data_IF_584835652434
#
_entry.id   IF_584835652434
#
_cell.length_a   1.000
_cell.length_b   1.000
_cell.length_c   1.000
_cell.angle_alpha   90.00
_cell.angle_beta   90.00
_cell.angle_gamma   90.00
#
_symmetry.space_group_name_H-M   'P 1'
#
loop_
_entity.id
_entity.type
_entity.pdbx_description
1 polymer ?
#
# COMPACT_ATOMS: atom_id res chain seq x y z
N UNK A 1 -13.17 12.61 0.84
CA UNK A 1 -12.69 11.79 0.68
C UNK A 1 -13.55 10.55 1.28
N UNK A 2 -12.96 9.91 2.40
CA UNK A 2 -13.78 9.03 3.08
C UNK A 2 -14.77 8.98 3.18
N UNK A 3 -15.88 9.43 3.39
CA UNK A 3 -17.71 9.97 3.30
C UNK A 3 -17.65 9.56 2.13
N UNK A 4 -17.39 9.93 1.04
CA UNK A 4 -17.85 9.80 -0.47
C UNK A 4 -17.62 8.43 -0.33
N UNK A 5 -16.43 7.92 -0.23
CA UNK A 5 -15.98 6.41 -0.59
C UNK A 5 -16.88 5.80 0.52
N UNK A 6 -17.53 5.76 1.45
CA UNK A 6 -18.70 5.26 2.66
C UNK A 6 -19.20 4.51 1.89
N UNK A 7 -20.21 6.10 1.26
CA UNK A 7 -21.35 5.82 0.74
C UNK A 7 -21.22 5.24 -0.41
N UNK A 8 -20.38 5.48 -1.59
CA UNK A 8 -19.91 4.66 -2.98
C UNK A 8 -19.75 3.32 -2.54
N UNK A 9 -19.23 2.81 -1.54
CA UNK A 9 -19.28 1.72 -1.37
C UNK A 9 -20.89 0.85 -0.73
N UNK A 10 -21.33 1.45 -0.13
CA UNK A 10 -22.14 1.21 0.55
C UNK A 10 -23.78 1.42 -0.69
N UNK A 11 -23.63 1.73 -1.57
CA UNK A 11 -24.25 1.70 -2.64
C UNK A 11 -23.80 1.03 -3.44
N UNK A 12 -22.59 0.45 -3.94
CA UNK A 12 -22.14 -0.47 -5.05
C UNK A 12 -22.26 -1.85 -4.06
N UNK A 13 -22.09 -2.14 -2.99
CA UNK A 13 -21.59 -3.60 -2.31
C UNK A 13 -20.89 -3.91 -3.09
N UNK A 14 -19.92 -5.21 -2.40
CA UNK A 14 -18.67 -5.98 -3.02
C UNK A 14 -19.48 -6.67 -4.54
N UNK A 15 -19.13 -6.78 -5.60
CA UNK A 15 -19.23 -6.89 -6.94
C UNK A 15 -19.61 -8.45 -7.03
N UNK A 16 -20.35 -8.58 -7.88
CA UNK A 16 -21.05 -10.24 -8.11
C UNK A 16 -20.03 -10.98 -9.57
N UNK A 17 -20.59 -12.36 -9.40
CA UNK A 17 -20.40 -13.01 -11.03
C UNK A 17 -20.83 -12.73 -12.25
N UNK A 18 -22.07 -11.55 -11.82
CA UNK A 18 -23.33 -10.98 -12.82
C UNK A 18 -22.66 -9.69 -13.33
N UNK A 19 -21.35 -9.03 -12.59
CA UNK A 19 -20.67 -7.84 -12.75
C UNK A 19 -20.06 -8.49 -14.30
N UNK A 20 -19.61 -7.86 -15.23
CA UNK A 20 -19.04 -8.32 -16.24
C UNK A 20 -17.44 -8.21 -15.80
N UNK A 21 -16.41 -7.17 -15.13
CA UNK A 21 -15.02 -7.53 -14.61
C UNK A 21 -15.05 -8.23 -13.59
N UNK A 22 -16.42 -9.27 -13.44
CA UNK A 22 -16.29 -9.84 -12.00
C UNK A 22 -16.62 -11.16 -12.18
N UNK A 23 -17.16 -11.69 -13.32
CA UNK A 23 -17.62 -12.71 -13.94
C UNK A 23 -17.12 -14.08 -13.44
N UNK A 24 -15.58 -13.80 -13.95
CA UNK A 24 -14.41 -15.07 -13.12
C UNK A 24 -14.55 -15.26 -11.63
N UNK A 25 -14.39 -14.26 -11.45
CA UNK A 25 -13.73 -14.16 -9.98
C UNK A 25 -14.78 -13.34 -9.06
N UNK A 26 -15.48 -15.42 -7.85
CA UNK A 26 -16.22 -14.82 -6.90
C UNK A 26 -15.81 -14.10 -5.96
N UNK A 27 -16.10 -13.23 -5.30
CA UNK A 27 -16.12 -12.76 -4.04
C UNK A 27 -17.21 -13.05 -3.07
N UNK A 28 -18.18 -13.87 -3.41
CA UNK A 28 -19.11 -13.68 -2.44
C UNK A 28 -18.41 -14.00 -0.89
N UNK A 29 -17.61 -15.43 -1.37
CA UNK A 29 -17.03 -15.75 0.60
C UNK A 29 -15.99 -14.78 1.44
N UNK A 30 -16.24 -13.66 0.70
CA UNK A 30 -15.72 -12.27 1.58
C UNK A 30 -16.62 -11.73 2.26
N UNK A 31 -17.89 -11.90 1.74
CA UNK A 31 -18.92 -11.47 2.91
C UNK A 31 -19.80 -12.57 3.72
N UNK A 32 -18.94 -13.59 3.51
CA UNK A 32 -19.44 -14.63 5.10
C UNK A 32 -18.22 -14.30 6.04
N UNK A 33 -17.03 -13.98 5.80
CA UNK A 33 -15.86 -13.64 6.61
C UNK A 33 -16.10 -12.73 7.78
N UNK A 34 -16.18 -12.38 8.35
CA UNK A 34 -16.58 -11.46 9.71
C UNK A 34 -15.33 -10.82 9.77
N UNK A 35 -14.85 -9.56 9.42
CA UNK A 35 -14.00 -8.80 9.21
C UNK A 35 -13.87 -8.45 10.73
N UNK A 36 -12.57 -8.31 11.45
CA UNK A 36 -11.98 -7.98 12.43
C UNK A 36 -11.51 -6.52 12.22
N UNK A 37 -11.15 -5.90 12.98
CA UNK A 37 -10.34 -4.57 12.52
C UNK A 37 -8.44 -4.78 12.97
N UNK A 38 -7.74 -4.57 12.47
CA UNK A 38 -6.54 -5.32 12.76
C UNK A 38 -5.84 -4.29 13.73
N UNK A 39 -4.95 -4.45 14.84
CA UNK A 39 -4.15 -3.74 14.94
C UNK A 39 -2.81 -3.96 15.04
N UNK A 40 -2.01 -2.83 15.56
CA UNK A 40 -0.34 -2.88 15.51
C UNK A 40 0.32 -3.91 16.04
N UNK A 41 1.33 -4.12 15.76
CA UNK A 41 1.89 -5.79 16.49
C UNK A 41 3.20 -5.43 16.49
N UNK A 42 3.57 -4.97 17.79
CA UNK A 42 5.36 -4.71 18.06
C UNK A 42 5.93 -6.21 17.83
N UNK A 43 5.43 -7.11 18.16
CA UNK A 43 6.43 -8.59 17.96
C UNK A 43 6.76 -9.32 16.91
N UNK A 44 6.12 -8.78 15.84
CA UNK A 44 6.53 -9.04 14.35
C UNK A 44 7.99 -8.66 13.71
N UNK A 45 8.59 -9.72 13.04
CA UNK A 45 9.56 -9.90 12.50
C UNK A 45 9.72 -9.61 10.78
N UNK A 46 10.90 -9.87 10.69
CA UNK A 46 11.28 -9.79 9.03
C UNK A 46 12.56 -10.71 8.63
N UNK A 47 12.09 -11.80 9.49
CA UNK A 47 13.20 -12.76 9.10
C UNK A 47 12.73 -13.55 7.98
N UNK A 48 11.67 -13.83 7.68
CA UNK A 48 11.30 -14.67 6.61
C UNK A 48 10.90 -14.18 5.35
N UNK A 49 11.36 -12.73 5.05
CA UNK A 49 10.88 -11.82 4.20
C UNK A 49 11.80 -11.84 2.87
N UNK A 50 11.94 -12.12 1.81
CA UNK A 50 12.36 -11.96 0.70
C UNK A 50 13.11 -10.67 0.81
N UNK A 51 14.59 -10.05 0.26
CA UNK A 51 15.07 -8.82 0.13
C UNK A 51 15.91 -8.40 1.11
N UNK A 52 15.35 -9.16 2.45
CA UNK A 52 16.27 -8.56 3.70
C UNK A 52 17.65 -8.32 3.43
N UNK A 53 18.59 -8.75 2.51
CA UNK A 53 19.75 -8.66 2.26
C UNK A 53 20.16 -7.87 0.93
N UNK A 54 19.10 -6.75 0.57
CA UNK A 54 19.31 -5.68 -0.32
C UNK A 54 19.79 -4.93 0.36
N UNK A 55 20.44 -3.64 -0.03
CA UNK A 55 20.90 -2.46 0.86
C UNK A 55 19.65 -1.18 0.72
N UNK A 56 19.60 -0.15 1.41
CA UNK A 56 18.96 1.13 1.15
C UNK A 56 17.56 1.02 1.73
N UNK A 57 17.31 2.47 1.78
CA UNK A 57 15.53 2.39 2.51
C UNK A 57 14.51 1.35 2.75
N UNK A 58 13.78 1.15 3.75
CA UNK A 58 13.32 0.03 4.09
C UNK A 58 11.59 0.35 4.78
N UNK A 59 11.00 0.14 4.52
CA UNK A 59 9.50 0.79 4.72
C UNK A 59 8.62 -0.59 5.47
N UNK A 60 8.14 -1.04 6.56
CA UNK A 60 7.89 -1.90 6.79
C UNK A 60 6.71 -1.91 7.47
N UNK A 61 5.45 -2.17 7.26
CA UNK A 61 3.92 -2.08 7.62
C UNK A 61 3.22 -3.29 8.01
N UNK A 62 2.50 -3.19 9.52
CA UNK A 62 2.15 -4.61 10.01
C UNK A 62 0.60 -4.46 10.24
N UNK A 63 -0.15 -5.05 9.71
CA UNK A 63 -1.29 -4.92 9.54
C UNK A 63 -2.06 -3.87 9.34
N UNK A 64 -1.60 -3.53 8.29
CA UNK A 64 -2.12 -2.17 7.65
C UNK A 64 -1.15 -0.67 8.50
N UNK A 65 -0.22 -0.80 9.53
CA UNK A 65 -0.32 0.33 9.88
C UNK A 65 1.51 0.58 9.69
N UNK A 66 2.23 1.52 9.70
CA UNK A 66 3.71 2.09 10.18
C UNK A 66 4.20 1.65 11.21
N UNK A 67 5.12 0.16 10.89
CA UNK A 67 6.38 0.05 12.21
C UNK A 67 7.24 1.53 12.01
N UNK A 68 7.30 2.02 12.96
CA UNK A 68 8.73 2.64 13.08
C UNK A 68 10.17 1.85 13.11
N UNK A 69 9.75 0.75 14.32
CA UNK A 69 10.60 0.08 14.77
C UNK A 69 11.45 -0.90 13.54
N UNK A 70 10.75 -1.69 12.62
CA UNK A 70 11.17 -2.34 11.62
C UNK A 70 11.82 -1.01 10.76
N UNK A 71 11.29 -0.30 10.22
CA UNK A 71 11.72 0.73 9.65
C UNK A 71 13.18 1.46 9.62
N UNK A 72 13.40 1.76 8.24
CA UNK A 72 15.04 2.12 8.19
C UNK A 72 15.11 2.67 6.95
N UNK A 73 14.79 4.53 7.03
CA UNK A 73 14.99 4.73 5.74
C UNK A 73 16.59 5.35 5.46
N UNK A 74 17.28 5.63 6.62
CA UNK A 74 18.25 6.03 6.21
C UNK A 74 18.58 7.70 5.44
N UNK A 75 19.69 7.84 5.20
CA UNK A 75 20.06 8.92 4.36
C UNK A 75 19.69 9.00 2.66
N UNK A 76 19.02 9.93 2.32
CA UNK A 76 18.65 10.50 1.33
C UNK A 76 18.65 11.35 0.58
N UNK A 77 18.90 11.83 -0.88
CA UNK A 77 19.48 12.29 -1.68
C UNK A 77 18.14 13.81 -1.46
N UNK A 78 19.10 14.91 -1.62
CA UNK A 78 18.17 16.10 -1.28
C UNK A 78 16.58 15.53 -1.90
N UNK A 79 15.85 16.54 -1.23
CA UNK A 79 14.08 16.37 -1.24
C UNK A 79 13.23 15.27 -2.25
N UNK A 80 14.29 14.00 -1.87
CA UNK A 80 13.25 12.09 -1.56
C UNK A 80 13.03 12.15 -0.57
N UNK A 81 11.48 12.02 -0.67
CA UNK A 81 11.09 11.54 0.68
C UNK A 81 10.16 10.25 0.42
N UNK A 82 10.65 9.66 1.59
CA UNK A 82 10.44 8.28 1.68
C UNK A 82 9.88 8.04 3.41
N UNK A 83 8.53 7.09 3.43
CA UNK A 83 7.71 7.15 4.66
C UNK A 83 6.24 6.86 4.49
N UNK A 84 5.73 6.97 5.59
CA UNK A 84 3.90 6.62 5.61
C UNK A 84 3.11 7.52 4.97
N UNK A 85 2.27 7.39 4.44
CA UNK A 85 1.19 8.29 3.65
C UNK A 85 -0.14 8.61 5.12
N UNK A 86 -0.30 8.03 5.58
CA UNK A 86 -0.75 8.55 6.97
C UNK A 86 -0.25 9.84 7.60
N UNK A 87 1.20 9.74 7.93
CA UNK A 87 2.39 10.64 8.22
C UNK A 87 1.79 12.00 7.32
N UNK A 88 2.33 11.40 6.26
CA UNK A 88 2.13 12.54 4.93
C UNK A 88 0.89 13.47 4.80
N UNK A 89 -0.32 12.61 4.84
CA UNK A 89 -1.98 12.91 5.36
C UNK A 89 -1.95 14.00 6.95
N UNK A 90 -1.23 13.46 7.91
CA UNK A 90 -1.66 14.55 9.08
C UNK A 90 -0.32 15.64 8.53
N UNK A 91 0.41 15.17 7.64
CA UNK A 91 1.78 17.17 7.55
C UNK A 91 0.81 18.18 6.63
N UNK A 92 -0.46 17.68 6.22
CA UNK A 92 -1.34 18.35 4.93
C UNK A 92 -0.33 18.65 3.67
N UNK A 93 0.58 17.58 3.59
CA UNK A 93 0.93 17.89 2.50
C UNK A 93 -0.11 17.94 1.26
N UNK A 94 -0.40 18.96 0.86
CA UNK A 94 -1.65 19.41 -0.47
C UNK A 94 -1.51 18.26 -1.46
N UNK A 95 -0.19 17.98 -2.08
CA UNK A 95 0.16 17.20 -3.34
C UNK A 95 -0.47 15.97 -2.93
N UNK A 96 -0.42 14.83 -1.74
CA UNK A 96 -0.37 13.61 -1.37
C UNK A 96 -2.56 13.68 -1.65
N UNK A 97 -3.03 14.87 -1.47
CA UNK A 97 -4.77 14.57 -1.45
C UNK A 97 -5.07 14.90 -2.70
N UNK A 98 -4.52 15.76 -3.52
CA UNK A 98 -4.57 15.61 -5.22
C UNK A 98 -4.41 14.09 -6.16
N UNK A 99 -3.44 13.54 -5.56
CA UNK A 99 -3.03 11.99 -6.24
C UNK A 99 -4.49 11.24 -5.92
N UNK A 100 -4.73 11.02 -4.99
CA UNK A 100 -5.66 10.38 -4.08
C UNK A 100 -6.94 10.86 -4.58
N UNK A 101 -7.63 11.90 -4.98
CA UNK A 101 -9.05 11.97 -5.49
C UNK A 101 -9.75 11.91 -6.92
N UNK A 102 -8.96 11.19 -7.59
CA UNK A 102 -9.00 11.10 -8.85
C UNK A 102 -9.70 9.82 -9.76
N UNK A 103 -9.55 8.79 -9.13
CA UNK A 103 -9.79 7.42 -9.62
C UNK A 103 -10.69 6.16 -8.68
N UNK A 104 -11.42 6.43 -7.98
CA UNK A 104 -11.87 5.58 -7.24
C UNK A 104 -13.32 5.36 -7.84
N UNK A 105 -13.45 4.49 -8.66
CA UNK A 105 -14.50 4.17 -9.65
C UNK A 105 -15.56 2.64 -8.95
N UNK A 106 -14.40 1.89 -8.89
CA UNK A 106 -15.27 0.42 -8.37
C UNK A 106 -15.49 0.22 -6.91
N UNK A 107 -15.83 -1.03 -6.37
CA UNK A 107 -16.62 -1.14 -5.14
C UNK A 107 -15.16 -1.45 -4.57
N UNK A 108 -13.58 -2.16 -4.86
CA UNK A 108 -12.75 -2.32 -4.27
C UNK A 108 -11.95 -0.85 -3.55
N UNK A 109 -11.88 0.25 -4.66
CA UNK A 109 -11.11 1.29 -4.38
C UNK A 109 -12.26 2.03 -3.54
N UNK A 110 -13.46 1.59 -3.91
CA UNK A 110 -14.23 2.45 -2.68
C UNK A 110 -13.82 2.09 -1.41
N UNK A 111 -13.63 0.77 -1.33
CA UNK A 111 -13.71 0.67 0.65
C UNK A 111 -12.34 0.56 0.65
N UNK A 112 -11.37 0.43 -0.13
CA UNK A 112 -9.53 1.41 0.22
C UNK A 112 -10.22 2.61 0.78
N UNK A 113 -10.67 3.30 -0.06
CA UNK A 113 -10.05 4.57 0.37
C UNK A 113 -11.21 5.19 1.60
N UNK A 114 -12.18 4.49 1.47
CA UNK A 114 -13.24 4.21 2.51
C UNK A 114 -12.18 4.28 3.98
N UNK A 115 -11.45 2.97 4.16
CA UNK A 115 -11.13 2.50 5.16
C UNK A 115 -9.21 2.46 5.39
N UNK A 116 -8.67 2.60 4.57
CA UNK A 116 -7.29 2.30 4.58
C UNK A 116 -6.59 3.43 5.98
N UNK A 117 -5.84 2.28 6.80
CA UNK A 117 -5.07 2.75 7.78
C UNK A 117 -3.67 3.77 7.23
N UNK A 118 -3.67 3.11 6.31
CA UNK A 118 -1.66 3.92 6.35
C UNK A 118 -1.25 3.31 4.38
N UNK A 119 0.19 3.23 3.89
CA UNK A 119 0.35 2.88 3.28
C UNK A 119 1.84 3.56 2.64
N UNK A 120 3.09 3.04 1.33
CA UNK A 120 4.30 3.82 1.72
C UNK A 120 3.97 5.02 0.92
N UNK A 121 4.57 5.63 1.04
CA UNK A 121 4.45 7.46 0.31
C UNK A 121 6.37 7.40 -0.12
N UNK A 122 6.81 7.20 -1.49
CA UNK A 122 7.65 7.87 -1.98
C UNK A 122 7.35 8.76 -3.14
N UNK A 123 8.80 9.73 -2.80
CA UNK A 123 8.55 10.84 -3.58
C UNK A 123 10.07 10.94 -4.24
N UNK A 124 10.50 11.11 -5.55
CA UNK A 124 11.38 11.06 -5.81
C UNK A 124 11.32 12.69 -6.97
N UNK A 125 12.33 13.61 -6.62
CA UNK A 125 12.06 15.00 -7.57
C UNK A 125 12.68 14.60 -8.49
N UNK A 126 12.43 15.54 -9.88
CA UNK A 126 12.86 15.59 -11.06
C UNK A 126 14.81 15.69 -11.01
N UNK A 127 15.02 14.74 -11.76
CA UNK A 127 16.72 14.94 -11.96
C UNK A 127 17.50 14.20 -11.08
N UNK A 128 16.80 13.43 -10.24
CA UNK A 128 17.33 11.91 -9.51
C UNK A 128 16.98 10.88 -9.67
N UNK A 129 18.91 10.40 -9.40
CA UNK A 129 18.79 9.16 -9.72
C UNK A 129 18.54 8.13 -8.41
N UNK A 130 17.79 6.73 -8.27
CA UNK A 130 17.86 6.42 -6.79
C UNK A 130 19.20 4.75 -6.73
N UNK A 131 20.46 5.11 -6.29
CA UNK A 131 21.35 4.40 -6.55
C UNK A 131 20.78 2.69 -5.67
N UNK A 132 20.08 2.80 -4.48
CA UNK A 132 19.36 1.53 -3.72
C UNK A 132 18.17 1.57 -3.91
N UNK A 133 17.42 0.70 -4.20
CA UNK A 133 15.72 -0.04 -4.47
C UNK A 133 15.48 0.35 -3.06
N UNK A 134 13.92 1.31 -2.63
CA UNK A 134 13.27 1.02 -1.81
C UNK A 134 12.56 -0.15 -1.47
N UNK A 135 12.60 -0.86 -0.30
CA UNK A 135 12.04 -1.67 -0.22
C UNK A 135 10.63 -1.50 1.09
N UNK A 136 9.20 -2.07 0.61
CA UNK A 136 8.52 -2.16 1.18
C UNK A 136 7.88 -3.22 1.87
N UNK A 137 7.75 -4.00 3.00
CA UNK A 137 7.40 -4.44 3.39
C UNK A 137 6.07 -4.87 4.23
N UNK A 138 4.77 -5.58 3.99
CA UNK A 138 3.14 -5.30 4.07
C UNK A 138 3.82 -7.09 5.05
N UNK A 139 3.56 -6.95 6.12
CA UNK A 139 2.75 -8.27 7.16
C UNK A 139 1.44 -7.90 7.87
N UNK A 140 1.06 -9.38 7.40
CA UNK A 140 -0.15 -9.63 7.84
C UNK A 140 0.78 -10.77 9.29
N UNK A 141 0.03 -10.35 10.84
CA UNK A 141 0.84 -11.23 11.94
C UNK A 141 -1.02 -11.88 12.80
N UNK A 142 -2.26 -10.91 11.72
CA UNK A 142 -3.36 -11.68 12.53
C UNK A 142 -3.64 -12.38 12.43
N UNK A 143 -4.67 -12.92 12.72
CA UNK A 143 -5.58 -14.16 12.97
C UNK A 143 -6.64 -14.64 11.74
N UNK A 144 -7.20 -15.24 11.98
CA UNK A 144 -8.71 -15.49 11.13
C UNK A 144 -9.53 -14.25 11.11
N UNK A 145 -10.05 -14.00 10.00
CA UNK A 145 -10.89 -12.33 9.67
C UNK A 145 -9.93 -11.32 9.42
N UNK A 146 -8.90 -11.07 9.66
CA UNK A 146 -8.29 -10.03 9.90
C UNK A 146 -8.36 -9.38 8.21
N UNK A 147 -8.89 -8.00 8.12
CA UNK A 147 -8.89 -6.82 7.14
C UNK A 147 -8.19 -5.79 6.87
N UNK A 148 -7.38 -5.63 6.15
CA UNK A 148 -6.76 -4.43 6.15
C UNK A 148 -6.15 -3.54 4.86
N UNK A 149 -6.38 -2.92 4.86
CA UNK A 149 -6.51 -1.57 3.73
C UNK A 149 -6.05 -0.40 4.02
N UNK A 150 -4.54 -0.81 2.47
CA UNK A 150 -4.02 -0.38 2.76
C UNK A 150 -3.49 0.81 0.87
N UNK A 151 -3.05 1.67 1.27
CA UNK A 151 -2.94 2.74 0.24
C UNK A 151 -1.65 3.23 -0.41
N UNK A 152 -0.60 3.11 -0.67
CA UNK A 152 0.58 3.30 -1.30
C UNK A 152 0.47 4.47 -2.45
N UNK A 153 2.17 5.54 -2.40
CA UNK A 153 1.85 6.43 -3.40
C UNK A 153 3.03 7.04 -3.83
N UNK A 154 3.93 6.40 -5.13
CA UNK A 154 4.92 6.46 -5.25
C UNK A 154 4.98 7.63 -6.64
N UNK A 155 5.53 8.47 -6.29
CA UNK A 155 6.02 9.62 -7.41
C UNK A 155 6.94 9.69 -7.83
N UNK A 156 7.58 9.76 -8.75
CA UNK A 156 9.06 9.48 -9.86
C UNK A 156 8.96 10.79 -10.92
N UNK A 157 9.94 12.17 -10.32
CA UNK A 157 9.62 12.88 -11.11
C UNK A 157 10.21 13.01 -12.63
N UNK A 158 10.41 14.16 -13.63
CA UNK A 158 10.88 13.74 -14.65
C UNK A 158 12.23 13.53 -14.39
N UNK A 159 12.88 13.20 -15.60
CA UNK A 159 14.18 13.08 -15.80
C UNK A 159 14.80 12.07 -14.57
N UNK A 160 13.70 11.39 -13.75
CA UNK A 160 13.95 10.77 -12.47
C UNK A 160 14.16 9.16 -12.51
N UNK A 161 14.90 8.55 -11.48
CA UNK A 161 14.98 7.00 -11.89
C UNK A 161 15.02 6.29 -10.14
N UNK A 162 14.49 5.13 -9.57
CA UNK A 162 13.98 4.63 -8.45
C UNK A 162 13.16 3.21 -8.97
N UNK A 163 13.80 2.60 -8.45
CA UNK A 163 13.23 1.26 -8.16
C UNK A 163 12.55 0.81 -6.72
N UNK A 164 11.00 0.06 -6.90
CA UNK A 164 10.39 0.02 -5.58
C UNK A 164 10.15 -1.29 -5.63
N UNK A 165 10.46 -2.12 -4.44
CA UNK A 165 10.20 -3.47 -4.39
C UNK A 165 9.28 -3.54 -3.37
N UNK A 166 8.52 -4.18 -3.31
CA UNK A 166 7.08 -4.56 -2.54
C UNK A 166 7.31 -6.15 -2.23
N UNK A 167 7.20 -6.55 -0.77
CA UNK A 167 6.77 -8.15 -0.44
C UNK A 167 5.78 -8.16 -0.08
N UNK A 168 4.94 -8.74 0.36
CA UNK A 168 3.72 -9.04 0.98
C UNK A 168 3.69 -10.29 1.54
N UNK A 169 3.61 -10.72 3.15
CA UNK A 169 3.94 -11.79 3.41
C UNK A 169 2.78 -12.25 4.75
N UNK A 170 2.56 -12.91 4.96
CA UNK A 170 1.50 -13.45 5.99
C UNK A 170 1.90 -14.61 6.84
N UNK A 171 1.37 -14.96 8.11
CA UNK A 171 0.55 -15.91 8.60
C UNK A 171 -0.61 -17.13 8.13
N UNK A 172 -0.21 -18.25 8.14
CA UNK A 172 -0.76 -19.40 7.60
C UNK A 172 -2.23 -18.88 8.23
N UNK A 173 -3.52 -18.25 8.12
CA UNK A 173 -4.60 -18.00 8.44
C UNK A 173 -5.66 -17.16 7.18
N UNK A 174 -6.79 -17.41 7.20
CA UNK A 174 -7.72 -16.67 6.49
C UNK A 174 -7.63 -14.97 6.67
N UNK A 175 -7.11 -14.12 5.74
CA UNK A 175 -7.41 -12.87 5.73
C UNK A 175 -7.45 -11.80 4.76
N UNK A 176 -7.75 -10.49 4.54
CA UNK A 176 -8.23 -9.94 3.23
C UNK A 176 -7.20 -9.28 3.09
N UNK A 177 -6.63 -8.16 2.27
CA UNK A 177 -5.48 -7.55 2.08
C UNK A 177 -5.79 -6.81 0.72
N UNK A 178 -6.84 -5.75 0.93
CA UNK A 178 -7.27 -4.41 0.02
C UNK A 178 -5.84 -3.36 -0.64
N UNK A 179 -5.12 -4.13 -0.96
CA UNK A 179 -3.98 -3.06 -1.40
C UNK A 179 -4.32 -2.29 -2.80
N UNK A 180 -3.86 -0.57 -2.69
CA UNK A 180 -3.53 -0.36 -3.70
C UNK A 180 -2.35 0.45 -3.47
N UNK A 181 -1.49 0.47 -4.83
CA UNK A 181 -0.26 1.16 -5.33
C UNK A 181 -0.68 2.33 -5.97
N UNK A 182 -0.48 3.59 -5.90
CA UNK A 182 -0.71 4.33 -7.07
C UNK A 182 0.66 4.88 -7.34
N UNK A 183 0.75 5.13 -8.56
CA UNK A 183 2.08 5.15 -9.64
C UNK A 183 2.09 6.65 -10.19
N UNK A 184 2.52 7.54 -9.93
CA UNK A 184 3.05 8.58 -10.78
C UNK A 184 4.46 8.53 -11.59
N UNK A 185 4.19 8.62 -12.79
CA UNK A 185 5.96 9.16 -13.63
C UNK A 185 6.05 9.89 -14.12
N UNK A 186 6.82 10.91 -14.53
CA UNK A 186 7.18 12.37 -14.78
C UNK A 186 7.74 11.40 -16.24
N UNK A 187 7.36 12.97 -17.31
CA UNK A 187 8.59 12.78 -18.55
C UNK A 187 10.07 11.94 -18.33
N UNK A 188 10.21 11.15 -19.02
CA UNK A 188 11.35 10.55 -19.18
C UNK A 188 12.24 9.59 -17.90
N UNK A 189 11.03 9.49 -16.87
CA UNK A 189 11.48 9.39 -15.90
C UNK A 189 11.32 7.65 -15.85
N UNK A 190 12.02 7.01 -15.64
CA UNK A 190 12.09 5.68 -15.05
C UNK A 190 11.59 5.12 -13.50
N UNK A 191 10.22 3.84 -13.34
CA UNK A 191 10.20 3.29 -12.36
C UNK A 191 10.11 1.85 -12.78
N UNK A 192 10.77 1.48 -11.51
CA UNK A 192 11.53 -0.37 -11.68
C UNK A 192 10.29 -0.89 -10.59
N UNK A 193 9.01 -1.28 -10.74
CA UNK A 193 8.47 -1.70 -9.92
C UNK A 193 8.72 -3.36 -9.69
N UNK A 194 8.55 -4.12 -8.41
CA UNK A 194 8.81 -5.48 -8.31
C UNK A 194 7.85 -5.92 -7.26
N UNK A 195 7.07 -6.75 -7.68
CA UNK A 195 5.63 -7.14 -6.07
C UNK A 195 5.85 -8.49 -5.92
N UNK A 196 6.10 -8.95 -4.98
CA UNK A 196 6.25 -10.41 -4.36
C UNK A 196 5.34 -10.68 -3.78
N UNK A 197 4.17 -11.57 -3.92
CA UNK A 197 3.39 -11.63 -3.13
C UNK A 197 3.59 -13.29 -2.35
N UNK A 198 3.76 -13.55 -1.29
CA UNK A 198 3.96 -14.96 -0.76
C UNK A 198 2.74 -14.95 0.39
N UNK A 199 1.21 -14.94 0.38
CA UNK A 199 0.46 -14.81 1.14
C UNK A 199 -0.40 -16.44 0.89
N UNK A 200 -0.95 -16.85 1.73
CA UNK A 200 -1.91 -18.18 1.24
C UNK A 200 -3.41 -17.79 2.03
#
# INVERSE_FOLDING_TARGET
>A
MRVIARKRFAALGFPSTRDEDWRFTNVSPLKELEFSSTETDPSAQLESCLFGSIEGPRLVFVNGFYSAELSKIGDMPDGVQVGSVAKALAQNKSDVKNYFASRDTDSFASLNTACFTDGAFVQVPGGVVMGEPIRIYYLNTSGDGAASNIRSLIVVGENSKATVVESWSGRDAAYFNNAITEMIVGDNAQLEHVKFQNES
#
